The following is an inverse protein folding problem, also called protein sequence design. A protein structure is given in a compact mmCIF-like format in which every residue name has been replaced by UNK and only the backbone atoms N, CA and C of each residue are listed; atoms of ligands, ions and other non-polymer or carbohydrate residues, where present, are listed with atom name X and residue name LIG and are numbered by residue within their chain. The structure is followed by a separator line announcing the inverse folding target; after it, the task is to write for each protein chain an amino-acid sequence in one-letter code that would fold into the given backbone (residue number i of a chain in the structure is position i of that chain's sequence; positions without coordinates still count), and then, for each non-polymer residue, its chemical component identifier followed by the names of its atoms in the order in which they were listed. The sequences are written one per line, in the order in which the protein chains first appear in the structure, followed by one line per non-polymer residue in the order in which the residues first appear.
data_IF_709053665307
#
_entry.id   IF_709053665307
#
_cell.length_a   1.000
_cell.length_b   1.000
_cell.length_c   1.000
_cell.angle_alpha   90.00
_cell.angle_beta   90.00
_cell.angle_gamma   90.00
#
_symmetry.space_group_name_H-M   'P 1'
#
loop_
_entity.id
_entity.type
_entity.pdbx_description
1 polymer ?
#
# COMPACT_ATOMS: atom_id res chain seq x y z
N UNK A 1 -44.86 32.25 -7.70
CA UNK A 1 -43.75 31.79 -7.55
C UNK A 1 -43.34 30.27 -8.17
N UNK A 2 -43.05 30.03 -9.19
CA UNK A 2 -42.79 28.67 -10.01
C UNK A 2 -41.30 28.30 -9.73
N UNK A 3 -41.30 27.09 -8.72
CA UNK A 3 -39.56 26.55 -8.66
C UNK A 3 -39.13 25.26 -9.74
N UNK A 4 -38.64 25.53 -10.53
CA UNK A 4 -38.12 24.72 -11.68
C UNK A 4 -37.34 23.49 -10.49
N UNK A 5 -37.74 22.26 -10.33
CA UNK A 5 -36.92 20.88 -9.74
C UNK A 5 -35.98 20.46 -10.98
N UNK A 6 -34.63 20.68 -9.90
CA UNK A 6 -33.15 20.04 -11.30
C UNK A 6 -33.36 18.87 -11.28
N UNK A 7 -32.85 17.97 -12.48
CA UNK A 7 -33.08 16.68 -13.08
C UNK A 7 -31.82 16.11 -12.05
N UNK A 8 -32.65 14.97 -11.83
CA UNK A 8 -32.02 14.19 -10.79
C UNK A 8 -31.20 12.88 -11.47
N UNK A 9 -29.70 13.23 -11.29
CA UNK A 9 -28.74 12.58 -12.48
C UNK A 9 -29.27 11.43 -11.92
N UNK A 10 -29.72 10.63 -13.54
CA UNK A 10 -29.84 9.03 -13.23
C UNK A 10 -28.21 8.45 -13.46
N UNK A 11 -28.47 7.51 -12.38
CA UNK A 11 -26.88 6.57 -12.25
C UNK A 11 -27.27 5.75 -13.14
N UNK A 12 -25.67 5.80 -14.14
CA UNK A 12 -26.29 4.47 -15.49
C UNK A 12 -26.41 2.86 -14.77
N UNK A 13 -27.32 2.33 -15.24
CA UNK A 13 -27.69 1.07 -15.00
C UNK A 13 -26.43 0.21 -15.12
N UNK A 14 -26.20 -0.49 -14.82
CA UNK A 14 -24.97 -1.05 -15.36
C UNK A 14 -25.38 -2.52 -16.48
N UNK A 15 -25.09 -2.17 -17.80
CA UNK A 15 -25.77 -3.19 -18.92
C UNK A 15 -25.42 -4.42 -18.51
N UNK A 16 -26.32 -5.43 -17.95
CA UNK A 16 -26.19 -6.16 -18.74
C UNK A 16 -25.64 -7.30 -19.52
N UNK A 17 -24.65 -8.08 -19.30
CA UNK A 17 -23.52 -8.65 -20.07
C UNK A 17 -24.30 -9.72 -21.22
N UNK A 18 -24.31 -8.98 -22.32
CA UNK A 18 -25.15 -9.49 -23.37
C UNK A 18 -24.84 -10.82 -24.17
N UNK A 19 -23.45 -11.15 -23.94
CA UNK A 19 -22.72 -12.10 -24.53
C UNK A 19 -22.07 -13.07 -23.74
N UNK A 20 -21.79 -12.92 -22.67
CA UNK A 20 -21.14 -13.97 -21.76
C UNK A 20 -19.81 -13.36 -21.56
N UNK A 21 -19.21 -12.38 -22.27
CA UNK A 21 -18.11 -11.95 -22.52
C UNK A 21 -17.23 -11.06 -20.88
N UNK A 22 -18.18 -10.87 -20.16
CA UNK A 22 -18.10 -10.20 -18.92
C UNK A 22 -17.62 -11.71 -17.99
N UNK A 23 -18.48 -13.09 -18.14
CA UNK A 23 -17.60 -14.26 -17.38
C UNK A 23 -16.49 -14.76 -17.75
N UNK A 24 -16.18 -14.32 -19.52
CA UNK A 24 -14.83 -14.52 -19.61
C UNK A 24 -13.56 -13.65 -19.55
N UNK A 25 -13.79 -12.59 -19.72
CA UNK A 25 -13.73 -11.61 -18.72
C UNK A 25 -12.55 -11.50 -17.63
N UNK A 26 -13.93 -12.37 -16.66
CA UNK A 26 -13.70 -12.65 -15.01
C UNK A 26 -12.82 -13.73 -15.03
N UNK A 27 -12.81 -14.64 -15.90
CA UNK A 27 -11.74 -16.09 -16.43
C UNK A 27 -10.35 -15.62 -16.39
N UNK A 28 -10.58 -14.97 -17.27
CA UNK A 28 -9.41 -14.12 -17.98
C UNK A 28 -8.29 -13.40 -16.82
N UNK A 29 -9.03 -12.87 -16.32
CA UNK A 29 -8.27 -12.17 -14.74
C UNK A 29 -7.92 -12.86 -14.06
N UNK A 30 -9.02 -13.67 -13.56
CA UNK A 30 -8.74 -14.98 -12.69
C UNK A 30 -7.23 -15.42 -13.07
N UNK A 31 -7.07 -16.27 -14.10
CA UNK A 31 -6.06 -16.95 -14.61
C UNK A 31 -4.55 -16.12 -14.55
N UNK A 32 -4.66 -14.86 -14.92
CA UNK A 32 -3.65 -13.63 -14.97
C UNK A 32 -3.21 -13.34 -13.32
N UNK A 33 -4.07 -13.63 -12.34
CA UNK A 33 -3.99 -12.95 -11.15
C UNK A 33 -3.43 -14.46 -10.46
N UNK A 34 -3.70 -15.73 -10.83
CA UNK A 34 -3.48 -16.84 -10.38
C UNK A 34 -1.75 -16.84 -10.63
N UNK A 35 -1.51 -16.83 -11.96
CA UNK A 35 -0.12 -16.39 -12.36
C UNK A 35 0.98 -15.11 -12.08
N UNK A 36 0.30 -13.96 -11.58
CA UNK A 36 1.10 -12.94 -10.69
C UNK A 36 1.24 -13.89 -9.22
N UNK A 37 0.35 -14.58 -8.44
CA UNK A 37 0.20 -15.54 -7.67
C UNK A 37 2.02 -16.43 -7.38
N UNK A 38 2.06 -16.99 -8.59
CA UNK A 38 2.73 -18.06 -8.54
C UNK A 38 4.26 -17.60 -8.32
N UNK A 39 4.15 -16.56 -9.16
CA UNK A 39 5.51 -15.77 -9.55
C UNK A 39 5.80 -14.50 -7.91
N UNK A 40 5.00 -14.43 -7.72
CA UNK A 40 4.90 -13.61 -6.24
C UNK A 40 5.20 -14.48 -5.57
N UNK A 41 5.05 -16.08 -5.46
CA UNK A 41 5.17 -16.73 -3.96
C UNK A 41 6.55 -17.90 -4.02
N UNK A 42 6.97 -17.96 -5.84
CA UNK A 42 8.06 -18.54 -6.07
C UNK A 42 9.40 -17.13 -5.49
N UNK A 43 9.20 -16.18 -5.62
CA UNK A 43 10.49 -14.99 -5.07
C UNK A 43 10.74 -14.89 -3.64
N UNK A 44 9.26 -15.57 -3.00
CA UNK A 44 9.34 -15.20 -1.53
C UNK A 44 10.19 -16.15 -0.67
N UNK A 45 11.37 -16.15 0.30
CA UNK A 45 12.06 -16.67 0.99
C UNK A 45 11.17 -17.92 1.97
N UNK A 46 11.69 -18.34 2.74
CA UNK A 46 10.38 -19.64 3.11
C UNK A 46 10.01 -18.78 4.79
N UNK A 47 11.08 -17.95 4.99
CA UNK A 47 10.61 -16.93 6.21
C UNK A 47 9.50 -16.52 5.99
N UNK A 48 9.17 -15.67 4.86
CA UNK A 48 8.26 -14.74 4.57
C UNK A 48 6.80 -15.46 4.08
N UNK A 49 7.04 -16.37 2.97
CA UNK A 49 5.78 -17.64 3.25
C UNK A 49 5.36 -18.13 4.16
N UNK A 50 5.74 -18.34 5.47
CA UNK A 50 5.19 -18.97 6.40
C UNK A 50 4.66 -17.99 7.17
N UNK A 51 5.42 -16.61 7.33
CA UNK A 51 4.57 -15.19 7.70
C UNK A 51 2.90 -14.72 6.84
N UNK A 52 3.48 -15.03 5.90
CA UNK A 52 2.15 -14.66 4.46
C UNK A 52 0.91 -15.71 5.11
N UNK A 53 1.71 -17.06 5.15
CA UNK A 53 0.33 -18.03 5.70
C UNK A 53 -0.43 -17.46 6.67
N UNK A 54 0.32 -17.68 7.98
CA UNK A 54 -0.08 -17.23 8.97
C UNK A 54 -0.83 -15.73 9.07
N UNK A 55 -0.97 -14.67 8.27
CA UNK A 55 -1.55 -13.44 8.09
C UNK A 55 -2.31 -13.61 7.23
N UNK A 56 -2.75 -14.71 6.45
CA UNK A 56 -3.91 -15.55 5.79
C UNK A 56 -4.62 -15.94 6.43
N UNK A 57 -4.30 -16.99 7.82
CA UNK A 57 -5.03 -17.81 8.67
C UNK A 57 -5.32 -19.06 7.91
N UNK A 58 -4.37 -19.23 7.15
CA UNK A 58 -3.92 -20.41 6.46
C UNK A 58 -2.78 -21.45 6.64
N UNK A 59 -3.24 -22.77 7.68
CA UNK A 59 -2.58 -24.18 8.06
C UNK A 59 -2.01 -25.07 7.25
N UNK A 60 -0.97 -24.32 6.39
CA UNK A 60 -0.20 -25.49 5.57
C UNK A 60 0.94 -25.53 5.44
N UNK A 61 2.01 -26.48 5.29
CA UNK A 61 3.39 -26.10 4.51
C UNK A 61 3.91 -24.64 3.86
N UNK A 62 4.48 -24.18 4.21
CA UNK A 62 5.27 -23.10 3.29
C UNK A 62 6.02 -23.75 2.65
N UNK A 63 6.68 -24.81 2.79
CA UNK A 63 7.24 -25.80 1.37
C UNK A 63 6.61 -25.73 0.01
N UNK A 64 5.27 -25.87 0.04
CA UNK A 64 3.82 -26.31 -0.71
C UNK A 64 3.74 -25.34 -2.07
N UNK A 65 4.04 -25.34 -3.16
CA UNK A 65 3.84 -24.41 -3.91
C UNK A 65 2.48 -24.07 -4.20
N UNK A 66 1.79 -23.00 -4.38
CA UNK A 66 0.61 -21.85 -4.28
C UNK A 66 0.01 -22.75 -5.18
N UNK A 67 0.24 -23.12 -6.30
CA UNK A 67 -0.96 -23.79 -6.94
C UNK A 67 -1.97 -24.93 -6.76
N UNK A 68 -0.96 -25.81 -5.75
CA UNK A 68 -1.65 -27.10 -4.66
C UNK A 68 -2.33 -26.39 -3.41
N UNK A 69 -2.60 -25.24 -3.71
CA UNK A 69 -3.45 -24.92 -2.60
C UNK A 69 -4.78 -24.84 -3.42
N UNK A 70 -5.85 -24.75 -2.36
CA UNK A 70 -7.25 -24.38 -2.62
C UNK A 70 -7.68 -23.39 -3.14
N UNK A 71 -8.88 -22.82 -4.31
CA UNK A 71 -9.13 -21.80 -4.55
C UNK A 71 -9.26 -20.30 -3.61
N UNK A 72 -9.91 -21.30 -1.89
CA UNK A 72 -10.22 -20.16 -1.05
C UNK A 72 -9.11 -19.76 -0.24
N UNK A 73 -7.83 -20.79 0.18
CA UNK A 73 -6.46 -20.62 0.22
C UNK A 73 -5.63 -19.86 -0.41
N UNK A 74 -5.36 -19.64 -1.98
CA UNK A 74 -4.78 -18.43 -3.25
C UNK A 74 -5.77 -17.35 -2.59
N UNK A 75 -7.29 -17.38 -2.00
CA UNK A 75 -7.59 -16.07 -2.17
C UNK A 75 -7.36 -15.38 -1.14
N UNK A 76 -7.20 -15.94 0.22
CA UNK A 76 -6.78 -15.26 1.94
C UNK A 76 -5.41 -15.37 1.56
N UNK A 77 -4.56 -15.85 0.55
CA UNK A 77 -3.13 -15.48 0.15
C UNK A 77 -3.22 -13.73 -0.09
N UNK A 78 -3.75 -13.98 -1.13
CA UNK A 78 -3.54 -12.84 -2.10
C UNK A 78 -3.87 -11.85 -1.52
N UNK A 79 -5.17 -11.74 -0.56
CA UNK A 79 -5.90 -10.93 0.43
C UNK A 79 -4.94 -10.10 1.55
N UNK A 80 -3.78 -11.56 2.20
CA UNK A 80 -2.85 -11.20 3.22
C UNK A 80 -2.04 -10.10 2.31
N UNK A 81 -1.57 -10.61 1.22
CA UNK A 81 -0.10 -9.42 0.49
C UNK A 81 -0.89 -8.20 0.27
N UNK A 82 -2.05 -8.18 -0.23
CA UNK A 82 -2.64 -6.80 -0.42
C UNK A 82 -2.59 -5.69 0.77
N UNK A 83 -2.85 -6.93 2.08
CA UNK A 83 -3.09 -6.04 3.13
C UNK A 83 -1.85 -5.34 3.74
N UNK A 84 -0.98 -6.40 3.39
CA UNK A 84 0.22 -5.70 4.00
C UNK A 84 0.95 -5.12 3.24
N UNK A 85 0.94 -4.92 1.75
CA UNK A 85 1.05 -3.66 0.62
C UNK A 85 0.93 -2.70 1.15
N UNK A 86 -0.28 -2.90 1.48
CA UNK A 86 -1.18 -1.33 1.51
C UNK A 86 -0.63 -0.75 2.99
N UNK A 87 -0.53 -1.29 3.96
CA UNK A 87 0.11 -1.57 5.51
C UNK A 87 1.80 -0.43 5.17
N UNK A 88 2.40 -1.17 4.49
CA UNK A 88 3.68 -0.53 4.52
C UNK A 88 3.45 0.58 3.39
N UNK A 89 2.64 0.57 2.49
CA UNK A 89 2.31 2.12 1.56
C UNK A 89 1.69 2.49 2.63
N UNK A 90 0.68 2.50 3.45
CA UNK A 90 0.38 3.63 4.19
C UNK A 90 1.07 4.06 5.58
N UNK A 91 2.19 3.47 5.68
CA UNK A 91 3.29 3.84 7.08
C UNK A 91 4.09 4.75 6.28
N UNK A 92 4.96 4.37 5.10
CA UNK A 92 5.75 5.05 4.57
C UNK A 92 5.41 6.64 4.11
N UNK A 93 4.24 6.79 3.79
CA UNK A 93 3.60 7.95 3.47
C UNK A 93 2.90 8.27 5.17
N UNK A 94 2.62 7.42 6.36
CA UNK A 94 2.91 8.64 7.37
C UNK A 94 4.36 8.76 7.79
N UNK A 95 5.30 8.17 7.61
CA UNK A 95 6.66 8.40 7.83
C UNK A 95 7.24 9.55 7.33
N UNK A 96 6.77 9.81 5.64
CA UNK A 96 7.06 10.92 4.94
C UNK A 96 6.27 12.07 5.44
N UNK A 97 5.15 12.02 5.77
CA UNK A 97 4.15 13.17 6.10
C UNK A 97 4.55 13.76 7.60
N UNK A 98 4.81 12.66 8.24
CA UNK A 98 5.40 12.89 9.92
C UNK A 98 6.54 14.67 9.30
N UNK A 99 6.03 15.43 9.72
CA UNK A 99 7.18 16.81 9.52
C UNK A 99 7.49 16.75 11.25
N UNK A 100 9.16 16.21 11.22
CA UNK A 100 9.91 15.99 12.61
C UNK A 100 10.25 17.02 12.84
N UNK A 101 9.87 18.11 14.48
CA UNK A 101 10.65 18.67 14.56
C UNK A 101 11.74 18.95 14.25
N UNK A 102 12.77 18.02 14.45
CA UNK A 102 14.29 17.92 14.21
C UNK A 102 14.35 18.09 12.98
N UNK A 103 13.63 17.84 11.27
CA UNK A 103 13.52 18.24 10.28
C UNK A 103 13.63 19.25 9.70
N UNK A 104 12.48 19.90 10.89
CA UNK A 104 12.60 21.30 10.53
C UNK A 104 14.18 22.33 11.01
N UNK A 105 14.36 22.47 12.10
CA UNK A 105 15.48 22.64 12.90
C UNK A 105 16.93 22.07 12.24
N UNK A 106 16.68 21.15 10.92
CA UNK A 106 17.89 20.85 10.14
C UNK A 106 17.83 21.14 8.75
N UNK A 107 16.61 21.80 8.47
CA UNK A 107 16.26 22.57 7.38
C UNK A 107 16.69 23.84 7.60
N UNK A 108 16.22 24.96 9.03
CA UNK A 108 17.00 25.94 9.04
C UNK A 108 18.34 26.22 9.18
N UNK A 109 18.83 25.06 9.98
CA UNK A 109 20.57 24.83 9.83
C UNK A 109 21.07 25.13 8.70
N UNK A 110 20.72 24.27 7.39
CA UNK A 110 20.89 23.99 6.45
C UNK A 110 21.22 25.72 5.17
N UNK A 111 19.46 26.36 5.65
CA UNK A 111 19.05 27.66 4.89
C UNK A 111 20.92 28.49 5.26
N UNK A 112 21.09 28.69 7.02
CA UNK A 112 21.73 28.98 7.53
C UNK A 112 23.05 29.44 7.14
N UNK A 113 23.72 27.67 6.46
CA UNK A 113 24.73 27.75 6.21
C UNK A 113 24.65 28.16 4.55
N UNK A 114 23.60 27.91 3.83
CA UNK A 114 23.73 28.51 2.33
C UNK A 114 23.44 30.22 2.49
N UNK A 115 23.11 30.66 3.46
CA UNK A 115 22.94 32.15 3.67
C UNK A 115 24.71 32.64 4.57
N UNK A 116 25.33 32.05 4.79
CA UNK A 116 26.91 32.66 4.95
C UNK A 116 26.63 32.75 6.26
N UNK A 117 25.66 32.86 7.31
CA UNK A 117 24.73 32.88 8.54
C UNK A 117 25.02 31.67 9.66
N UNK A 118 27.20 31.51 10.08
CA UNK A 118 27.48 30.55 10.86
C UNK A 118 27.02 30.86 12.02
N UNK A 119 26.49 31.89 12.58
CA UNK A 119 26.07 31.98 14.17
C UNK A 119 24.49 31.07 14.30
N UNK A 120 23.83 31.40 13.29
CA UNK A 120 22.50 31.26 13.54
C UNK A 120 22.38 29.34 13.05
N UNK A 121 23.64 29.02 11.75
CA UNK A 121 23.71 27.61 11.25
C UNK A 121 24.12 26.88 13.15
N UNK A 122 24.81 27.29 13.98
CA UNK A 122 25.44 27.04 15.42
C UNK A 122 24.36 27.13 16.26
N UNK A 123 23.30 28.22 15.97
CA UNK A 123 22.43 27.94 17.45
C UNK A 123 21.57 26.73 17.02
N UNK A 124 20.52 26.60 15.80
CA UNK A 124 20.11 24.94 14.80
C UNK A 124 20.93 24.08 15.32
N UNK A 125 21.76 23.72 15.48
CA UNK A 125 22.84 22.82 15.73
C UNK A 125 23.02 22.35 17.19
N UNK A 126 22.97 23.32 18.25
CA UNK A 126 22.81 23.58 19.45
C UNK A 126 21.26 22.90 19.72
N UNK A 127 20.28 23.36 19.28
CA UNK A 127 19.39 22.85 19.43
C UNK A 127 18.88 21.84 19.55
N UNK A 128 19.79 20.81 18.05
CA UNK A 128 19.49 19.44 17.91
C UNK A 128 20.06 18.98 18.81
N UNK A 129 21.38 19.19 19.26
CA UNK A 129 22.15 18.55 19.83
C UNK A 129 21.57 17.92 21.45
N UNK A 130 20.87 19.55 21.88
CA UNK A 130 19.89 19.22 23.42
C UNK A 130 18.53 18.54 23.15
N UNK A 131 18.28 18.11 21.75
CA UNK A 131 16.98 16.97 22.07
C UNK A 131 15.85 17.68 22.37
N UNK A 132 15.94 18.69 22.05
CA UNK A 132 14.31 19.82 22.24
C UNK A 132 13.68 18.77 21.16
N UNK A 133 12.47 18.63 21.55
CA UNK A 133 11.48 17.67 20.72
C UNK A 133 9.96 17.90 20.94
#
# INVERSE_FOLDING_TARGET
MNVTPLPVRQTPRVQQDRAGFGALRAELHQRASDQDLVVVWSDLPFAERRLVLKSAGVAVDATLAISQLDKTERTAVRAAIHRMSEYASGLKDQLRNRKHPSAELASHARQAIAEGNTKAALHWLSLIEKGVA
#
